data_IF_327863601044
#
_entry.id   IF_327863601044
#
_cell.length_a   1.000
_cell.length_b   1.000
_cell.length_c   1.000
_cell.angle_alpha   90.00
_cell.angle_beta   90.00
_cell.angle_gamma   90.00
#
_symmetry.space_group_name_H-M   'P 1'
#
loop_
_entity.id
_entity.type
_entity.pdbx_description
1 polymer ?
#
# COMPACT_ATOMS: atom_id res chain seq x y z
N UNK A 1 -23.26 -0.19 -12.72
CA UNK A 1 -21.55 0.10 -13.69
C UNK A 1 -20.67 -0.25 -12.82
N UNK A 2 -19.80 -1.18 -12.86
CA UNK A 2 -18.89 -1.86 -12.05
C UNK A 2 -17.77 -0.86 -12.06
N UNK A 3 -16.63 -0.48 -11.53
CA UNK A 3 -15.79 0.57 -11.40
C UNK A 3 -14.53 -0.51 -11.92
N UNK A 4 -13.57 0.15 -12.90
CA UNK A 4 -12.43 -0.74 -13.55
C UNK A 4 -11.26 -0.66 -12.32
N UNK A 5 -10.30 -1.44 -12.65
CA UNK A 5 -9.39 -1.50 -11.28
C UNK A 5 -8.52 0.19 -11.52
N UNK A 6 -8.10 0.89 -12.69
CA UNK A 6 -7.80 1.88 -12.68
C UNK A 6 -8.80 3.39 -11.45
N UNK A 7 -9.93 3.13 -11.87
CA UNK A 7 -10.77 3.44 -11.14
C UNK A 7 -10.75 3.27 -9.23
N UNK A 8 -10.99 1.98 -9.02
CA UNK A 8 -10.41 1.87 -7.90
C UNK A 8 -8.99 1.90 -7.23
N UNK A 9 -7.99 1.90 -7.93
CA UNK A 9 -6.65 2.29 -7.48
C UNK A 9 -6.69 3.86 -7.74
N UNK A 10 -7.28 4.60 -8.17
CA UNK A 10 -7.08 5.96 -8.05
C UNK A 10 -7.88 6.02 -6.48
N UNK A 11 -9.58 6.16 -6.27
CA UNK A 11 -10.47 5.51 -5.59
C UNK A 11 -9.79 5.76 -3.87
N UNK A 12 -8.86 4.63 -4.00
CA UNK A 12 -8.23 4.02 -2.86
C UNK A 12 -7.13 5.38 -2.55
N UNK A 13 -6.42 5.52 -3.05
CA UNK A 13 -4.94 6.34 -3.65
C UNK A 13 -5.14 7.44 -2.93
N UNK A 14 -6.56 8.11 -3.71
CA UNK A 14 -6.99 9.54 -3.63
C UNK A 14 -7.71 9.80 -2.04
N UNK A 15 -8.44 8.77 -1.08
CA UNK A 15 -8.61 8.39 0.29
C UNK A 15 -7.59 8.56 1.15
N UNK A 16 -6.72 7.69 0.70
CA UNK A 16 -5.28 7.86 1.63
C UNK A 16 -4.97 9.27 1.58
N UNK A 17 -4.76 9.74 0.19
CA UNK A 17 -4.45 11.10 -0.08
C UNK A 17 -4.78 12.34 0.94
N UNK A 18 -5.95 12.59 1.18
CA UNK A 18 -7.50 12.84 1.66
C UNK A 18 -6.92 13.14 3.16
N UNK A 19 -7.00 11.19 3.56
CA UNK A 19 -7.02 11.53 5.11
C UNK A 19 -5.69 11.42 5.71
N UNK A 20 -4.58 11.27 5.04
CA UNK A 20 -2.93 11.33 5.50
C UNK A 20 -2.23 12.20 5.07
N UNK A 21 -2.01 12.62 3.71
CA UNK A 21 -1.26 13.63 2.82
C UNK A 21 -0.44 13.96 3.44
N UNK A 22 -0.75 14.97 4.77
CA UNK A 22 -0.14 15.75 5.33
C UNK A 22 1.02 15.00 6.42
N UNK A 23 0.73 14.16 7.07
CA UNK A 23 1.71 13.08 7.66
C UNK A 23 2.94 12.44 7.22
N UNK A 24 2.61 12.09 5.52
CA UNK A 24 2.82 11.85 4.53
C UNK A 24 4.04 12.31 3.68
N UNK A 25 3.91 14.03 3.93
CA UNK A 25 4.21 14.78 3.50
C UNK A 25 5.72 15.22 4.33
N UNK A 26 6.90 15.58 2.89
CA UNK A 26 7.71 16.61 3.83
C UNK A 26 8.92 15.41 3.92
N UNK A 27 9.68 16.58 4.95
CA UNK A 27 11.15 15.61 5.75
C UNK A 27 10.73 14.65 6.52
N UNK A 28 8.98 15.44 7.20
CA UNK A 28 8.68 14.74 8.56
C UNK A 28 7.57 13.17 8.11
N UNK A 29 7.45 13.15 7.36
CA UNK A 29 6.72 12.39 6.15
C UNK A 29 6.89 11.03 6.05
N UNK A 30 8.38 11.49 5.28
CA UNK A 30 9.37 10.42 5.24
C UNK A 30 9.70 10.05 3.55
N UNK A 31 9.07 11.16 2.65
CA UNK A 31 9.06 10.72 1.19
C UNK A 31 8.57 9.14 1.08
N UNK A 32 8.01 8.84 1.92
CA UNK A 32 7.73 7.18 1.77
C UNK A 32 7.47 6.75 0.61
N UNK A 33 6.30 7.63 -0.07
CA UNK A 33 5.17 7.13 -0.85
C UNK A 33 6.36 6.86 -2.54
N UNK A 34 7.56 8.22 -2.47
CA UNK A 34 8.78 7.99 -3.90
C UNK A 34 9.50 6.59 -3.41
N UNK A 35 9.99 6.45 -2.00
CA UNK A 35 11.31 5.74 -2.30
C UNK A 35 10.33 4.13 -2.17
N UNK A 36 9.26 3.71 -1.75
CA UNK A 36 8.50 2.49 -1.37
C UNK A 36 8.92 1.52 -3.26
N UNK A 37 8.17 2.44 -4.10
CA UNK A 37 8.08 1.32 -5.55
C UNK A 37 9.96 1.05 -5.71
N UNK A 38 11.34 1.93 -5.78
CA UNK A 38 12.53 1.32 -6.18
C UNK A 38 13.12 0.21 -4.61
N UNK A 39 12.31 0.16 -3.53
CA UNK A 39 12.94 -0.63 -2.16
C UNK A 39 11.78 -2.03 -3.06
N UNK A 40 10.70 -1.69 -3.14
CA UNK A 40 10.03 -2.98 -3.41
C UNK A 40 10.60 -4.20 -4.89
N UNK A 41 10.49 -2.97 -5.51
CA UNK A 41 11.14 -3.69 -6.70
C UNK A 41 12.27 -3.96 -6.35
N UNK A 42 13.81 -4.13 -5.57
CA UNK A 42 15.20 -4.32 -5.39
C UNK A 42 15.00 -5.48 -4.24
N UNK A 43 14.16 -5.30 -3.13
CA UNK A 43 13.47 -5.90 -1.93
C UNK A 43 12.62 -7.01 -1.80
N UNK A 44 11.54 -6.56 -2.97
CA UNK A 44 10.63 -7.39 -2.62
C UNK A 44 9.33 -6.70 -1.30
N UNK A 45 8.19 -7.20 -1.77
CA UNK A 45 7.04 -6.65 -0.64
C UNK A 45 7.38 -6.70 0.50
N UNK A 46 7.43 -7.86 0.62
CA UNK A 46 7.82 -8.43 2.61
C UNK A 46 9.08 -8.14 3.06
N UNK A 47 10.09 -7.80 2.42
CA UNK A 47 11.05 -7.23 2.98
C UNK A 47 11.48 -5.55 3.46
N UNK A 48 10.37 -5.45 2.50
CA UNK A 48 10.32 -3.82 2.69
C UNK A 48 9.15 -3.46 4.07
N UNK A 49 8.00 -4.43 3.77
CA UNK A 49 7.16 -4.28 5.05
C UNK A 49 7.89 -4.45 6.17
N UNK A 50 8.73 -5.32 6.43
CA UNK A 50 9.26 -5.89 7.46
C UNK A 50 9.84 -4.79 8.00
N UNK A 51 11.14 -4.23 7.24
CA UNK A 51 11.86 -2.85 7.71
C UNK A 51 11.24 -1.78 7.91
N UNK A 52 9.80 -1.72 7.21
CA UNK A 52 9.06 -0.52 7.66
C UNK A 52 8.49 -0.30 9.22
N UNK A 53 8.68 -1.22 9.77
CA UNK A 53 8.62 -1.50 11.60
C UNK A 53 9.12 -0.65 12.11
N UNK A 54 10.63 -0.26 11.76
CA UNK A 54 11.32 0.42 12.61
C UNK A 54 11.73 1.80 12.06
N UNK A 55 10.89 2.17 11.21
CA UNK A 55 10.50 3.38 10.46
C UNK A 55 9.70 4.55 10.80
N UNK A 56 9.63 5.84 10.32
CA UNK A 56 8.42 6.39 10.89
C UNK A 56 7.05 6.12 10.77
N UNK A 57 6.12 7.01 11.59
CA UNK A 57 5.07 6.71 11.54
C UNK A 57 4.73 6.94 9.82
N UNK A 58 4.92 7.52 9.15
CA UNK A 58 4.48 7.77 7.60
C UNK A 58 4.32 6.21 7.18
N UNK A 59 5.88 5.64 7.34
CA UNK A 59 5.83 3.95 7.02
C UNK A 59 4.67 3.59 7.17
N UNK A 60 4.16 2.98 8.56
CA UNK A 60 3.12 2.73 9.06
C UNK A 60 1.76 2.92 8.46
N UNK A 61 1.72 4.09 8.68
CA UNK A 61 0.14 5.07 7.89
C UNK A 61 0.98 4.34 6.17
N UNK A 62 1.42 4.02 5.51
CA UNK A 62 1.41 4.26 4.37
C UNK A 62 0.95 2.18 3.85
N UNK A 63 1.57 1.36 4.53
CA UNK A 63 1.18 0.20 4.80
C UNK A 63 -0.21 -0.22 5.13
N UNK A 64 -0.79 0.54 5.91
CA UNK A 64 -1.75 0.32 6.35
C UNK A 64 -2.58 0.47 5.32
N UNK A 65 -2.78 1.47 4.70
CA UNK A 65 -2.88 2.03 3.61
C UNK A 65 -3.18 0.98 2.30
N UNK A 66 -1.96 0.63 2.06
CA UNK A 66 -1.74 -0.95 1.01
C UNK A 66 -2.43 -1.91 1.35
N UNK A 67 -2.60 -2.48 2.63
CA UNK A 67 -3.14 -3.65 3.33
C UNK A 67 -4.74 -3.12 2.98
N UNK A 68 -5.54 -1.70 3.56
CA UNK A 68 -6.59 -1.75 3.24
C UNK A 68 -7.15 -1.54 1.79
N UNK A 69 -5.65 -0.86 0.36
CA UNK A 69 -6.36 -1.49 -0.69
C UNK A 69 -6.30 -2.43 -1.00
N UNK A 70 -5.11 -3.82 -0.58
CA UNK A 70 -5.65 -4.85 -0.93
C UNK A 70 -6.48 -5.66 -0.79
N UNK A 71 -6.99 -5.66 0.63
CA UNK A 71 -8.34 -5.98 1.08
C UNK A 71 -9.32 -5.49 0.35
N UNK A 72 -9.75 -4.53 -0.19
CA UNK A 72 -10.99 -3.61 -0.81
C UNK A 72 -11.70 -5.08 -1.58
N UNK A 73 -12.96 -5.03 -1.40
CA UNK A 73 -14.00 -5.58 -2.04
C UNK A 73 -14.06 -6.21 -3.44
N UNK A 74 -13.15 -5.02 -4.10
CA UNK A 74 -13.70 -5.14 -5.66
C UNK A 74 -11.49 -5.38 -6.01
N UNK A 75 -10.60 -5.09 -5.23
CA UNK A 75 -9.83 -6.11 -5.22
C UNK A 75 -9.29 -7.37 -4.51
N UNK A 76 -9.33 -7.89 -3.34
CA UNK A 76 -9.67 -8.86 -2.76
C UNK A 76 -8.50 -10.05 -3.01
N UNK A 77 -7.35 -8.85 -2.78
CA UNK A 77 -6.16 -10.16 -2.88
C UNK A 77 -5.92 -10.05 -1.19
N UNK A 78 -6.18 -9.63 -0.72
CA UNK A 78 -5.99 -9.71 1.13
C UNK A 78 -7.74 -10.43 1.35
N UNK A 79 -8.00 -11.19 2.54
CA UNK A 79 -9.35 -10.78 3.26
C UNK A 79 -9.98 -9.50 3.52
N UNK A 80 -10.68 -9.14 2.98
CA UNK A 80 -11.26 -7.99 3.50
C UNK A 80 -11.22 -7.38 5.02
N UNK A 81 -11.03 -8.13 6.16
CA UNK A 81 -10.92 -8.16 7.25
C UNK A 81 -9.39 -7.21 8.14
N UNK A 82 -8.42 -7.96 6.90
CA UNK A 82 -7.18 -7.32 6.91
C UNK A 82 -6.30 -6.25 5.93
N UNK A 83 -6.50 -5.28 6.92
CA UNK A 83 -6.37 -3.54 6.69
C UNK A 83 -5.38 -3.32 7.56
N UNK A 84 -4.75 -4.08 8.52
CA UNK A 84 -3.39 -3.29 8.75
C UNK A 84 -1.93 -3.65 8.31
N UNK A 85 -1.16 -3.42 8.72
CA UNK A 85 0.56 -3.91 8.29
C UNK A 85 0.89 -4.89 8.59
N UNK A 86 0.47 -5.02 9.87
CA UNK A 86 0.90 -6.12 10.43
C UNK A 86 0.00 -7.41 10.54
N UNK A 87 -1.24 -7.02 9.81
CA UNK A 87 -2.26 -7.94 9.14
C UNK A 87 -1.75 -8.45 7.80
N UNK A 88 -1.50 -7.72 6.79
CA UNK A 88 -0.70 -8.21 6.00
C UNK A 88 0.25 -9.04 5.67
N UNK A 89 1.34 -8.58 6.54
CA UNK A 89 2.44 -9.33 6.87
C UNK A 89 1.77 -10.77 7.62
N UNK A 90 1.40 -11.35 8.45
CA UNK A 90 0.38 -12.15 9.10
C UNK A 90 0.05 -12.97 7.95
N UNK A 91 -0.94 -12.34 7.16
CA UNK A 91 -1.66 -13.15 6.47
C UNK A 91 -0.87 -13.83 4.95
N UNK A 92 0.34 -12.57 4.26
CA UNK A 92 0.75 -13.02 3.40
C UNK A 92 2.52 -13.83 4.02
N UNK A 93 2.58 -14.17 4.74
CA UNK A 93 3.70 -15.03 5.06
C UNK A 93 3.17 -16.19 6.25
N UNK A 94 1.79 -16.77 5.97
CA UNK A 94 0.92 -17.63 6.56
C UNK A 94 0.99 -18.76 5.42
N UNK A 95 0.68 -19.88 5.94
CA UNK A 95 0.27 -21.23 5.33
C UNK A 95 -0.80 -20.77 3.92
N UNK A 96 -1.76 -20.36 4.35
CA UNK A 96 -3.06 -19.70 3.98
C UNK A 96 -2.64 -19.16 2.15
N UNK A 97 -1.12 -17.90 2.21
CA UNK A 97 -1.00 -16.96 1.35
C UNK A 97 -0.23 -18.23 0.39
N UNK A 98 0.05 -18.08 -1.23
CA UNK A 98 0.38 -18.79 -1.72
C UNK A 98 1.62 -17.45 -2.70
N UNK A 99 2.34 -18.26 -3.60
CA UNK A 99 3.67 -17.09 -4.22
C UNK A 99 3.24 -16.51 -5.22
N UNK A 100 1.28 -17.03 -5.80
CA UNK A 100 0.93 -16.10 -6.68
C UNK A 100 0.38 -14.78 -5.51
N UNK A 101 -0.52 -15.14 -4.79
CA UNK A 101 -0.96 -14.45 -3.75
C UNK A 101 0.05 -13.29 -3.29
N UNK A 102 1.39 -13.90 -2.96
CA UNK A 102 2.20 -12.95 -2.78
C UNK A 102 2.45 -12.00 -4.25
N UNK A 103 2.57 -12.49 -5.46
CA UNK A 103 2.77 -12.16 -6.72
C UNK A 103 2.16 -10.72 -7.14
N UNK A 104 0.61 -11.29 -6.25
CA UNK A 104 -0.73 -10.33 -6.83
C UNK A 104 -0.76 -9.25 -6.24
N UNK A 105 -0.39 -9.48 -4.80
CA UNK A 105 0.28 -8.00 -3.83
C UNK A 105 1.19 -7.35 -4.31
N UNK A 106 2.42 -7.99 -4.39
CA UNK A 106 3.50 -6.89 -4.96
C UNK A 106 3.31 -6.05 -6.49
N UNK A 107 2.50 -6.88 -7.14
CA UNK A 107 2.22 -5.90 -9.05
C UNK A 107 1.02 -4.75 -8.41
N UNK A 108 -0.13 -5.25 -7.60
CA UNK A 108 -1.21 -4.11 -7.69
C UNK A 108 -0.85 -3.15 -5.94
N UNK A 109 0.18 -3.52 -5.47
CA UNK A 109 0.75 -2.09 -4.66
C UNK A 109 1.94 -1.42 -5.44
N UNK A 110 2.58 -1.98 -6.63
CA UNK A 110 3.13 -1.46 -7.76
C UNK A 110 2.28 -0.49 -8.22
N UNK A 111 1.09 -0.67 -9.06
CA UNK A 111 0.17 0.02 -9.76
C UNK A 111 -0.28 1.10 -8.67
N UNK A 112 -0.80 0.71 -7.76
CA UNK A 112 -1.36 1.58 -6.66
C UNK A 112 -0.56 3.14 -6.30
N UNK A 113 0.79 2.84 -5.77
CA UNK A 113 1.64 3.62 -5.87
C UNK A 113 1.58 4.52 -6.41
N UNK A 114 1.81 4.04 -7.93
CA UNK A 114 1.75 4.96 -8.63
C UNK A 114 0.90 6.21 -9.04
N UNK A 115 -0.54 5.72 -8.63
CA UNK A 115 -1.51 6.96 -8.08
C UNK A 115 -1.21 7.69 -6.90
N UNK A 116 -0.90 6.83 -5.66
CA UNK A 116 -0.93 7.66 -4.68
C UNK A 116 0.42 8.61 -4.70
N UNK A 117 1.47 8.30 -5.44
CA UNK A 117 2.49 9.23 -5.74
C UNK A 117 1.75 10.62 -6.68
N UNK A 118 1.21 10.23 -7.29
CA UNK A 118 0.61 11.83 -8.12
C UNK A 118 -0.33 12.57 -6.73
N UNK A 119 -1.26 12.67 -6.45
CA UNK A 119 -2.32 12.64 -5.35
C UNK A 119 -1.45 13.18 -4.23
N UNK A 120 -0.39 12.66 -3.65
CA UNK A 120 0.14 13.39 -2.52
C UNK A 120 1.08 14.30 -3.03
N UNK A 121 1.61 14.63 -4.48
CA UNK A 121 2.32 16.06 -4.91
C UNK A 121 0.74 17.11 -4.77
N UNK A 122 -0.03 16.64 -5.16
CA UNK A 122 -1.07 17.70 -5.29
C UNK A 122 -2.16 17.82 -4.33
N UNK A 123 -2.28 18.08 -3.39
CA UNK A 123 -4.10 18.11 -2.72
C UNK A 123 -4.41 19.36 -3.40
N UNK A 124 -5.37 19.18 -3.92
CA UNK A 124 -6.51 20.00 -3.90
C UNK A 124 -7.24 21.07 -2.80
#
# INVERSE_FOLDING_TARGET
MKQNLEQIRARNALKFSRDHGDEIRGPQGGEVIKKLPSLILNHGLLATAAYSFTEKHGWQITFDAIAGHLADDEIKILPTDITTHRGMMNWLTSGEASSESLKLATVETMAWLAFARRFVKNPS
#
